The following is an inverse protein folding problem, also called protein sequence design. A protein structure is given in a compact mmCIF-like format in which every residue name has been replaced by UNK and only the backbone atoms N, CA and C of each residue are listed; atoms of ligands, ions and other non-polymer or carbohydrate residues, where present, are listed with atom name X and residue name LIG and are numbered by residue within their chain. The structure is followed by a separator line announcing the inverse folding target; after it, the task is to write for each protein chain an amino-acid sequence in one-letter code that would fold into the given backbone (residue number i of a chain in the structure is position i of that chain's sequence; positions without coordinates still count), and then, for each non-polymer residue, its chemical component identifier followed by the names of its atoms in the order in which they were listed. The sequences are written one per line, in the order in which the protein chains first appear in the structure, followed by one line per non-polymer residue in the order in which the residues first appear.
data_IF_837131013614
#
_entry.id   IF_837131013614
#
_cell.length_a   1.000
_cell.length_b   1.000
_cell.length_c   1.000
_cell.angle_alpha   90.00
_cell.angle_beta   90.00
_cell.angle_gamma   90.00
#
_symmetry.space_group_name_H-M   'P 1'
#
loop_
_entity.id
_entity.type
_entity.pdbx_description
1 polymer ?
#
# COMPACT_ATOMS: atom_id res chain seq x y z
N UNK A 1 -33.59 6.54 42.67
CA UNK A 1 -32.45 6.65 41.87
C UNK A 1 -32.35 8.05 41.53
N UNK A 2 -31.61 8.86 41.33
CA UNK A 2 -30.99 9.98 41.22
C UNK A 2 -30.39 10.14 39.51
N UNK A 3 -30.91 11.36 38.87
CA UNK A 3 -30.63 12.11 37.53
C UNK A 3 -29.15 11.58 36.99
N UNK A 4 -28.53 11.85 37.79
CA UNK A 4 -26.78 11.77 37.67
C UNK A 4 -26.56 10.84 37.19
N UNK A 5 -27.19 9.17 38.24
CA UNK A 5 -26.87 8.12 37.77
C UNK A 5 -26.97 7.54 36.57
N UNK A 6 -28.20 7.87 35.80
CA UNK A 6 -28.59 8.11 34.58
C UNK A 6 -28.25 8.59 33.32
N UNK A 7 -27.30 9.56 33.87
CA UNK A 7 -27.01 10.13 33.12
C UNK A 7 -25.41 9.99 32.15
N UNK A 8 -25.28 9.78 33.90
CA UNK A 8 -23.45 9.00 34.00
C UNK A 8 -23.17 7.79 33.25
N UNK A 9 -24.18 6.79 33.23
CA UNK A 9 -24.67 6.25 32.24
C UNK A 9 -24.63 5.95 30.90
N UNK A 10 -25.51 6.91 30.78
CA UNK A 10 -25.61 7.12 29.13
C UNK A 10 -24.50 7.72 28.42
N UNK A 11 -23.65 8.63 28.91
CA UNK A 11 -22.14 9.46 28.75
C UNK A 11 -21.30 7.66 28.91
N UNK A 12 -21.50 7.17 29.35
CA UNK A 12 -20.56 6.33 29.21
C UNK A 12 -20.61 5.16 27.97
N UNK A 13 -21.86 5.41 27.43
CA UNK A 13 -22.44 4.08 26.34
C UNK A 13 -22.06 5.22 25.57
N UNK A 14 -22.24 6.14 25.43
CA UNK A 14 -21.63 7.29 24.33
C UNK A 14 -20.28 7.27 24.04
N UNK A 15 -19.41 7.33 24.75
CA UNK A 15 -18.00 7.29 24.76
C UNK A 15 -17.52 5.94 24.84
N UNK A 16 -18.34 4.81 24.73
CA UNK A 16 -18.10 3.20 24.02
C UNK A 16 -18.27 3.09 23.26
N UNK A 17 -19.17 3.60 22.22
CA UNK A 17 -20.01 3.81 21.22
C UNK A 17 -18.79 4.31 20.36
N UNK A 18 -18.04 5.60 20.75
CA UNK A 18 -17.11 6.18 20.15
C UNK A 18 -15.66 5.46 19.99
N UNK A 19 -15.43 4.45 20.98
CA UNK A 19 -14.05 3.94 20.93
C UNK A 19 -14.05 2.81 19.99
N UNK A 20 -15.60 2.45 19.23
CA UNK A 20 -15.80 1.50 18.72
C UNK A 20 -15.38 1.13 17.08
N UNK A 21 -15.44 2.74 17.00
CA UNK A 21 -14.93 3.28 15.08
C UNK A 21 -12.81 2.76 14.55
N UNK A 22 -12.78 1.74 15.74
CA UNK A 22 -11.81 1.60 14.46
C UNK A 22 -12.19 0.27 13.52
N UNK A 23 -12.90 0.41 12.58
CA UNK A 23 -13.29 -0.67 11.87
C UNK A 23 -11.96 -0.24 10.71
N UNK A 24 -10.64 -1.30 11.39
CA UNK A 24 -9.89 -1.20 10.41
C UNK A 24 -10.34 -1.98 9.41
N UNK A 25 -11.11 -1.67 8.54
CA UNK A 25 -10.80 -2.06 6.88
C UNK A 25 -9.55 -0.99 6.19
N UNK A 26 -8.84 -1.83 6.37
CA UNK A 26 -6.80 -1.63 6.38
C UNK A 26 -7.12 -1.99 4.74
N UNK A 27 -7.28 -1.08 4.18
CA UNK A 27 -7.38 -1.04 2.77
C UNK A 27 -6.15 -0.73 2.08
N UNK A 28 -5.69 -2.12 1.76
CA UNK A 28 -4.75 -3.06 1.30
C UNK A 28 -4.35 -3.58 -0.08
N UNK A 29 -3.33 -3.78 -0.71
CA UNK A 29 -2.88 -4.67 -1.54
C UNK A 29 -3.11 -6.21 -1.48
N UNK A 30 -3.54 -6.66 -0.24
CA UNK A 30 -3.92 -7.85 0.08
C UNK A 30 -4.31 -8.94 -0.92
N UNK A 31 -5.42 -8.02 -1.71
CA UNK A 31 -6.59 -8.65 -2.52
C UNK A 31 -6.29 -8.47 -4.20
N UNK A 32 -4.91 -7.28 -4.28
CA UNK A 32 -4.69 -7.39 -5.68
C UNK A 32 -3.89 -7.90 -6.36
N UNK A 33 -4.49 -8.77 -7.92
CA UNK A 33 -4.31 -9.98 -8.14
C UNK A 33 -2.62 -10.06 -9.10
N UNK A 34 -2.47 -8.61 -9.39
CA UNK A 34 -1.27 -8.18 -9.89
C UNK A 34 0.41 -8.57 -9.49
N UNK A 35 0.99 -9.03 -9.71
CA UNK A 35 2.14 -9.37 -9.06
C UNK A 35 3.05 -9.63 -10.30
N UNK A 36 3.99 -8.84 -9.89
CA UNK A 36 5.70 -8.94 -10.65
C UNK A 36 6.96 -9.42 -9.80
N UNK A 37 7.28 -10.23 -10.76
CA UNK A 37 8.72 -11.02 -10.34
C UNK A 37 10.22 -10.82 -10.79
N UNK A 38 10.10 -9.01 -11.68
CA UNK A 38 11.23 -8.70 -12.36
C UNK A 38 11.98 -8.97 -13.43
N UNK A 39 10.83 -9.51 -14.15
CA UNK A 39 11.05 -10.14 -15.49
C UNK A 39 11.82 -8.67 -16.50
N UNK A 40 12.88 -8.93 -17.65
CA UNK A 40 12.90 -8.04 -17.79
C UNK A 40 12.06 -7.17 -18.85
N UNK A 41 11.28 -7.16 -19.14
CA UNK A 41 9.66 -6.70 -20.38
C UNK A 41 9.04 -5.37 -19.68
N UNK A 42 9.04 -4.17 -20.66
CA UNK A 42 8.86 -3.21 -20.27
C UNK A 42 7.50 -3.19 -20.39
N UNK A 43 7.25 -3.90 -20.96
CA UNK A 43 5.61 -4.36 -21.21
C UNK A 43 5.27 -4.34 -19.81
N UNK A 44 5.30 -5.25 -19.43
CA UNK A 44 5.01 -6.08 -18.19
C UNK A 44 5.04 -5.32 -17.07
N UNK A 45 6.26 -4.40 -16.65
CA UNK A 45 6.18 -3.58 -15.54
C UNK A 45 5.36 -2.23 -15.84
N UNK A 46 5.14 -2.11 -16.91
CA UNK A 46 4.27 -0.88 -17.48
C UNK A 46 2.56 -0.96 -17.38
N UNK A 47 2.35 -2.17 -17.29
CA UNK A 47 1.18 -2.90 -17.22
C UNK A 47 0.95 -3.13 -15.67
N UNK A 48 1.79 -3.91 -14.83
CA UNK A 48 2.04 -4.06 -13.46
C UNK A 48 1.53 -2.73 -12.94
N UNK A 49 2.44 -1.23 -12.97
CA UNK A 49 2.40 0.04 -12.55
C UNK A 49 1.21 0.48 -12.61
N UNK A 50 0.65 0.18 -13.94
CA UNK A 50 -0.52 0.56 -14.31
C UNK A 50 -1.62 -0.38 -13.11
N UNK A 51 -1.92 -1.22 -13.38
CA UNK A 51 -3.14 -1.96 -13.07
C UNK A 51 -2.98 -1.95 -11.17
N UNK A 52 -1.64 -1.63 -10.47
CA UNK A 52 -1.18 -1.22 -9.10
C UNK A 52 -2.09 0.61 -8.81
N UNK A 53 -1.71 1.24 -9.65
CA UNK A 53 -2.08 2.45 -9.48
C UNK A 53 -3.42 2.52 -9.92
N UNK A 54 -4.15 1.95 -10.57
CA UNK A 54 -6.13 1.94 -10.87
C UNK A 54 -6.23 1.67 -9.74
N UNK A 55 -5.85 0.06 -9.32
CA UNK A 55 -6.12 -0.50 -7.44
C UNK A 55 -5.86 0.35 -7.04
N UNK A 56 -5.13 1.08 -6.54
CA UNK A 56 -5.03 2.23 -5.43
C UNK A 56 -6.15 3.17 -5.65
N UNK A 57 -6.32 3.56 -6.85
CA UNK A 57 -7.43 4.70 -6.61
C UNK A 57 -8.83 4.15 -6.71
N UNK A 58 -8.50 3.04 -6.87
CA UNK A 58 -10.39 2.49 -6.77
C UNK A 58 -10.54 1.82 -5.21
N UNK A 59 -9.74 1.60 -4.54
CA UNK A 59 -9.74 1.14 -2.84
C UNK A 59 -9.16 2.41 -2.34
N UNK A 60 -9.23 3.27 -3.07
CA UNK A 60 -8.79 4.14 -2.04
C UNK A 60 -7.93 4.16 -0.71
N UNK A 61 -6.63 3.69 -1.68
CA UNK A 61 -5.67 3.14 -0.77
C UNK A 61 -4.50 4.18 -0.28
N UNK A 62 -4.01 4.74 0.70
CA UNK A 62 -3.22 6.30 1.24
C UNK A 62 -1.75 5.76 0.93
N UNK A 63 -1.43 6.73 0.05
CA UNK A 63 0.36 6.48 -0.26
C UNK A 63 1.32 5.49 0.87
N UNK A 64 0.63 5.53 1.96
CA UNK A 64 1.48 5.49 3.15
C UNK A 64 1.43 3.19 3.36
N UNK A 65 0.45 3.34 3.14
CA UNK A 65 0.11 1.87 2.87
C UNK A 65 -0.10 1.30 1.98
N UNK A 66 0.28 2.28 0.43
CA UNK A 66 0.62 1.42 -0.65
C UNK A 66 1.58 0.72 -0.66
N UNK A 67 2.42 2.19 0.29
CA UNK A 67 4.29 1.63 0.39
C UNK A 67 4.37 0.68 0.72
N UNK A 68 3.93 0.08 2.25
CA UNK A 68 3.59 -0.90 3.30
C UNK A 68 3.12 -2.52 2.59
N UNK A 69 2.34 -2.16 1.36
CA UNK A 69 1.57 -2.92 0.87
C UNK A 69 2.43 -3.61 -0.70
N UNK A 70 3.20 -2.70 -0.96
CA UNK A 70 3.92 -2.82 -2.32
C UNK A 70 5.09 -4.07 -2.33
N UNK A 71 5.19 -4.76 -1.08
CA UNK A 71 6.31 -5.79 -1.18
C UNK A 71 5.57 -7.00 -1.60
N UNK A 72 4.58 -7.25 -1.57
CA UNK A 72 3.53 -8.47 -1.33
C UNK A 72 2.83 -8.13 -2.39
N UNK A 73 3.10 -6.92 -3.30
CA UNK A 73 3.22 -7.78 -5.27
C UNK A 73 4.34 -7.46 -5.90
N UNK A 74 5.37 -7.96 -4.77
CA UNK A 74 7.04 -8.31 -5.64
C UNK A 74 7.25 -9.32 -5.36
N UNK A 75 7.82 -9.92 -6.41
CA UNK A 75 8.35 -11.39 -6.28
C UNK A 75 9.61 -11.65 -6.49
N UNK A 76 10.58 -12.52 -6.42
CA UNK A 76 11.85 -12.54 -6.81
C UNK A 76 12.87 -11.81 -7.12
N UNK A 77 13.44 -11.06 -8.00
CA UNK A 77 13.98 -10.15 -7.53
C UNK A 77 14.21 -9.00 -7.59
N UNK A 78 12.85 -8.87 -7.99
CA UNK A 78 11.99 -7.21 -7.50
C UNK A 78 11.83 -7.22 -5.47
N UNK A 79 12.18 -8.46 -5.09
CA UNK A 79 11.99 -8.55 -3.57
C UNK A 79 13.11 -8.27 -2.99
N UNK A 80 14.50 -8.31 -3.67
CA UNK A 80 15.47 -7.73 -2.89
C UNK A 80 15.64 -6.75 -3.81
N UNK A 81 15.18 -6.15 -4.54
CA UNK A 81 15.56 -4.83 -5.00
C UNK A 81 14.96 -3.75 -3.88
N UNK A 82 13.87 -4.31 -3.53
CA UNK A 82 12.83 -3.37 -2.92
C UNK A 82 13.08 -3.08 -1.36
N UNK A 83 14.15 -4.56 -0.79
CA UNK A 83 14.45 -4.27 0.21
C UNK A 83 15.48 -3.52 0.48
N UNK A 84 16.80 -3.10 -0.58
CA UNK A 84 17.72 -2.24 -1.05
C UNK A 84 17.29 -1.08 -0.92
N UNK A 85 15.90 -0.42 -1.78
CA UNK A 85 15.60 0.43 -1.68
C UNK A 85 14.29 1.42 -0.77
N UNK A 86 13.90 0.69 0.02
CA UNK A 86 12.86 0.85 0.48
C UNK A 86 13.05 2.42 1.78
N UNK A 87 14.54 2.43 2.14
CA UNK A 87 15.25 3.13 3.32
C UNK A 87 15.41 4.13 2.67
N UNK A 88 16.16 4.52 1.35
CA UNK A 88 16.54 5.66 0.88
C UNK A 88 15.54 6.80 0.14
N UNK A 89 14.45 6.64 -0.63
CA UNK A 89 13.92 6.93 -1.74
C UNK A 89 12.60 7.83 -1.04
N UNK A 90 12.24 8.74 -1.40
CA UNK A 90 10.58 9.60 -1.06
C UNK A 90 9.93 9.03 -2.74
N UNK A 91 8.68 8.62 -2.02
CA UNK A 91 7.13 7.73 -2.48
C UNK A 91 7.30 8.23 -3.69
N UNK A 92 7.26 9.25 -4.86
CA UNK A 92 7.11 9.78 -6.26
C UNK A 92 8.18 9.22 -7.36
N UNK A 93 9.44 9.03 -6.63
CA UNK A 93 10.61 8.68 -7.19
C UNK A 93 10.43 6.98 -7.46
N UNK A 94 9.71 6.26 -6.03
CA UNK A 94 9.70 4.71 -6.61
C UNK A 94 9.49 4.12 -7.71
N UNK A 95 8.09 4.53 -8.17
CA UNK A 95 7.77 3.97 -9.29
C UNK A 95 8.48 4.72 -10.57
N UNK A 96 9.04 5.50 -10.57
CA UNK A 96 10.00 6.48 -11.39
C UNK A 96 11.11 4.88 -11.38
N UNK A 97 11.85 4.63 -10.42
CA UNK A 97 13.10 4.27 -10.08
C UNK A 97 13.05 2.44 -10.35
N UNK A 98 11.87 2.07 -10.56
CA UNK A 98 11.63 0.68 -10.56
C UNK A 98 11.69 0.54 -12.12
N UNK A 99 11.21 0.97 -13.03
CA UNK A 99 12.04 1.07 -14.34
C UNK A 99 13.54 0.97 -14.63
N UNK A 100 14.11 1.48 -13.58
CA UNK A 100 15.77 1.90 -13.81
C UNK A 100 16.43 0.76 -13.33
N UNK A 101 15.75 0.10 -12.01
CA UNK A 101 16.17 -1.27 -11.00
C UNK A 101 15.92 -2.65 -11.92
N UNK A 102 15.37 -2.45 -12.92
CA UNK A 102 14.36 -3.78 -13.48
C UNK A 102 14.80 -3.89 -14.89
N UNK A 103 14.80 -2.79 -15.69
CA UNK A 103 15.54 -3.04 -16.99
C UNK A 103 16.96 -1.66 -16.87
N UNK A 104 17.90 -2.75 -16.26
CA UNK A 104 19.03 -2.12 -16.24
C UNK A 104 19.25 -1.91 -18.20
N UNK A 105 19.48 -0.91 -18.24
CA UNK A 105 19.43 -0.02 -19.56
C UNK A 105 20.93 -0.70 -20.03
N UNK A 106 20.56 -1.27 -21.90
CA UNK A 106 20.89 -1.80 -22.49
C UNK A 106 22.18 -0.19 -22.53
N UNK A 107 23.10 -0.51 -21.97
CA UNK A 107 24.41 -0.26 -23.02
C UNK A 107 24.70 -0.46 -23.98
N UNK A 108 24.26 -0.59 -24.88
CA UNK A 108 24.98 -0.67 -26.57
C UNK A 108 23.86 0.14 -27.37
N UNK A 109 24.28 0.90 -28.10
CA UNK A 109 25.88 1.66 -27.97
C UNK A 109 26.33 2.78 -28.61
#
# INVERSE_FOLDING_TARGET
MSKDQFSSLLQKIRDAHSHNKCNMNTKSFAQCISRYGGERDHNKVQEFITNITIYKKVENISDDDALKGLPILLTGVTDTWWDRVKNDIKMESRFGSLKIGVCPKTLAS
#
